data_IF_391100711265
#
_entry.id   IF_391100711265
#
_cell.length_a   1.000
_cell.length_b   1.000
_cell.length_c   1.000
_cell.angle_alpha   90.00
_cell.angle_beta   90.00
_cell.angle_gamma   90.00
#
_symmetry.space_group_name_H-M   'P 1'
#
loop_
_entity.id
_entity.type
_entity.pdbx_description
1 polymer ?
#
# COMPACT_ATOMS: atom_id res chain seq x y z
N UNK A 1 -25.97 -32.74 52.36
CA UNK A 1 -24.68 -32.82 51.38
C UNK A 1 -24.75 -32.81 49.75
N UNK A 2 -24.79 -34.27 49.68
CA UNK A 2 -24.74 -34.95 47.89
C UNK A 2 -25.44 -33.82 46.82
N UNK A 3 -26.11 -33.24 47.15
CA UNK A 3 -26.80 -32.39 46.20
C UNK A 3 -26.19 -31.01 46.64
N UNK A 4 -25.76 -30.66 47.52
CA UNK A 4 -24.86 -29.41 47.20
C UNK A 4 -23.43 -29.68 46.66
N UNK A 5 -22.82 -30.94 46.77
CA UNK A 5 -21.44 -31.23 46.13
C UNK A 5 -22.19 -31.32 43.90
N UNK A 6 -23.06 -31.95 44.25
CA UNK A 6 -23.42 -32.23 42.58
C UNK A 6 -23.28 -30.60 42.05
N UNK A 7 -24.35 -29.54 43.05
CA UNK A 7 -24.43 -28.46 42.49
C UNK A 7 -23.15 -27.57 41.97
N UNK A 8 -21.97 -27.60 43.02
CA UNK A 8 -20.85 -27.19 43.32
C UNK A 8 -20.00 -27.95 41.74
N UNK A 9 -20.07 -29.30 41.21
CA UNK A 9 -19.77 -29.70 40.12
C UNK A 9 -20.16 -29.65 38.85
N UNK A 10 -21.81 -29.06 39.00
CA UNK A 10 -22.44 -28.55 37.67
C UNK A 10 -21.78 -27.38 37.85
N UNK A 11 -21.93 -26.64 38.52
CA UNK A 11 -21.23 -24.88 38.29
C UNK A 11 -19.45 -24.72 37.71
N UNK A 12 -18.45 -25.67 38.41
CA UNK A 12 -17.05 -26.22 37.70
C UNK A 12 -17.38 -26.68 36.45
N UNK A 13 -18.13 -27.05 35.81
CA UNK A 13 -17.98 -27.88 34.99
C UNK A 13 -18.95 -26.87 33.65
N UNK A 14 -19.86 -26.36 34.16
CA UNK A 14 -20.14 -24.99 33.51
C UNK A 14 -19.03 -23.66 33.07
N UNK A 15 -18.62 -23.49 34.26
CA UNK A 15 -17.45 -22.61 34.12
C UNK A 15 -16.50 -23.20 33.42
N UNK A 16 -15.97 -24.23 33.46
CA UNK A 16 -14.91 -24.64 32.52
C UNK A 16 -15.45 -24.93 31.11
N UNK A 17 -16.54 -25.24 30.85
CA UNK A 17 -16.93 -25.19 29.47
C UNK A 17 -17.23 -23.30 29.08
N UNK A 18 -17.88 -22.80 29.38
CA UNK A 18 -17.93 -21.27 29.47
C UNK A 18 -16.24 -20.67 29.24
N UNK A 19 -15.20 -21.22 29.86
CA UNK A 19 -13.58 -20.49 29.55
C UNK A 19 -13.41 -20.99 28.31
N UNK A 20 -13.54 -22.44 27.77
CA UNK A 20 -12.79 -22.88 26.74
C UNK A 20 -13.71 -22.55 25.35
N UNK A 21 -14.59 -21.99 25.85
CA UNK A 21 -15.71 -21.57 24.59
C UNK A 21 -15.24 -20.54 24.33
N UNK A 22 -14.76 -18.97 25.10
CA UNK A 22 -14.29 -18.07 25.19
C UNK A 22 -12.61 -17.81 24.41
N UNK A 23 -12.11 -19.05 25.32
CA UNK A 23 -10.71 -19.29 24.43
C UNK A 23 -11.08 -19.32 23.20
N UNK A 24 -11.78 -20.66 22.35
CA UNK A 24 -11.98 -20.79 21.31
C UNK A 24 -12.65 -19.95 20.22
N UNK A 25 -13.26 -19.05 20.89
CA UNK A 25 -13.82 -17.61 20.07
C UNK A 25 -12.63 -16.39 20.06
N UNK A 26 -11.83 -16.47 20.96
CA UNK A 26 -10.82 -15.53 21.14
C UNK A 26 -9.67 -15.67 19.86
N UNK A 27 -9.32 -17.49 19.72
CA UNK A 27 -8.69 -17.60 18.83
C UNK A 27 -9.32 -17.62 17.42
N UNK A 28 -10.16 -18.21 16.96
CA UNK A 28 -11.03 -17.86 15.40
C UNK A 28 -11.10 -16.31 14.90
N UNK A 29 -11.30 -15.13 16.18
CA UNK A 29 -11.52 -13.89 16.20
C UNK A 29 -9.90 -13.31 15.44
N UNK A 30 -8.88 -13.67 16.72
CA UNK A 30 -7.72 -13.44 16.19
C UNK A 30 -7.18 -13.69 14.23
N UNK A 31 -7.52 -14.96 13.82
CA UNK A 31 -7.48 -16.01 12.83
C UNK A 31 -8.10 -14.96 11.84
N UNK A 32 -8.98 -14.68 12.11
CA UNK A 32 -9.74 -13.88 10.54
C UNK A 32 -9.60 -12.45 10.64
N UNK A 33 -8.80 -12.11 11.92
CA UNK A 33 -8.56 -10.66 11.51
C UNK A 33 -7.06 -10.55 11.16
N UNK A 34 -6.34 -11.40 11.36
CA UNK A 34 -5.19 -11.26 10.38
C UNK A 34 -5.37 -11.74 9.34
N UNK A 35 -6.60 -12.83 8.93
CA UNK A 35 -6.59 -13.36 6.96
C UNK A 35 -6.95 -11.94 7.00
N UNK A 36 -7.96 -11.09 7.27
CA UNK A 36 -8.71 -10.09 7.11
C UNK A 36 -7.34 -8.75 6.48
N UNK A 37 -6.34 -8.67 7.42
CA UNK A 37 -4.94 -7.89 7.61
C UNK A 37 -4.21 -8.38 6.21
N UNK A 38 -4.08 -9.43 6.17
CA UNK A 38 -3.12 -9.94 4.93
C UNK A 38 -3.87 -9.72 3.51
N UNK A 39 -5.77 -9.87 2.99
CA UNK A 39 -6.35 -9.50 2.29
C UNK A 39 -6.49 -8.45 2.21
N UNK A 40 -6.25 -7.70 2.88
CA UNK A 40 -6.44 -6.18 3.18
C UNK A 40 -4.59 -5.62 2.58
N UNK A 41 -3.67 -6.00 3.14
CA UNK A 41 -2.44 -5.72 2.73
C UNK A 41 -2.06 -5.98 1.22
N UNK A 42 -2.93 -6.99 1.09
CA UNK A 42 -2.53 -7.95 -0.51
C UNK A 42 -2.79 -6.72 -1.75
N UNK A 43 -4.14 -6.51 -1.06
CA UNK A 43 -4.74 -5.32 -2.24
C UNK A 43 -4.27 -3.94 -2.29
N UNK A 44 -3.70 -3.15 -1.02
CA UNK A 44 -2.48 -2.45 -0.92
C UNK A 44 -1.78 -2.21 -1.68
N UNK A 45 -1.03 -3.91 -1.62
CA UNK A 45 -0.37 -3.78 -2.21
C UNK A 45 -0.51 -3.99 -3.76
N UNK A 46 -1.18 -4.54 -4.46
CA UNK A 46 -1.33 -4.14 -5.62
C UNK A 46 -1.69 -2.70 -6.46
N UNK A 47 -2.56 -2.19 -5.32
CA UNK A 47 -2.64 -0.58 -5.75
C UNK A 47 -1.34 -0.04 -5.64
N UNK A 48 -0.66 -0.35 -5.26
CA UNK A 48 0.65 0.35 -5.08
C UNK A 48 1.43 -0.03 -6.30
N UNK A 49 1.22 -1.53 -7.00
CA UNK A 49 1.81 -2.09 -7.85
C UNK A 49 1.58 -1.13 -9.11
N UNK A 50 -0.35 -0.78 -9.09
CA UNK A 50 -0.73 0.05 -10.18
C UNK A 50 -0.39 1.06 -10.24
N UNK A 51 0.18 1.91 -9.86
CA UNK A 51 1.32 3.46 -9.71
C UNK A 51 2.10 3.38 -10.94
N UNK A 52 2.42 4.56 -11.38
CA UNK A 52 3.75 4.83 -12.26
C UNK A 52 4.30 4.27 -11.70
N UNK A 53 6.02 4.00 -11.94
CA UNK A 53 7.09 3.57 -11.26
C UNK A 53 7.71 4.65 -10.68
N UNK A 54 7.97 5.57 -11.25
CA UNK A 54 8.82 7.01 -11.01
C UNK A 54 8.22 8.02 -11.45
N UNK A 55 8.18 9.33 -11.22
CA UNK A 55 7.79 10.68 -11.39
C UNK A 55 7.93 10.99 -12.90
N UNK A 56 9.15 10.10 -13.53
CA UNK A 56 9.52 10.70 -14.75
C UNK A 56 8.77 9.50 -15.92
N UNK A 57 7.94 8.38 -15.22
CA UNK A 57 7.10 7.20 -15.69
C UNK A 57 5.70 7.75 -16.08
N UNK A 58 5.50 8.95 -15.12
CA UNK A 58 3.76 9.42 -14.87
C UNK A 58 3.65 9.86 -16.63
N UNK A 59 2.08 9.34 -16.96
CA UNK A 59 1.30 9.63 -18.12
C UNK A 59 1.68 11.11 -18.57
N UNK A 60 2.10 12.15 -17.88
CA UNK A 60 1.90 13.69 -17.91
C UNK A 60 3.42 13.78 -18.38
N UNK A 61 4.24 13.35 -17.46
CA UNK A 61 5.92 13.32 -17.70
C UNK A 61 6.02 13.14 -19.30
N UNK A 62 6.05 11.77 -19.18
CA UNK A 62 5.99 11.10 -20.83
C UNK A 62 5.41 11.80 -21.93
N UNK A 63 3.90 12.05 -21.85
CA UNK A 63 3.11 12.85 -22.78
C UNK A 63 4.06 14.26 -23.13
N UNK A 64 4.58 14.93 -22.01
CA UNK A 64 5.28 16.11 -22.13
C UNK A 64 7.01 16.19 -22.61
N UNK A 65 7.24 15.14 -22.05
CA UNK A 65 8.74 14.80 -22.75
C UNK A 65 8.69 14.07 -24.13
N UNK A 66 7.94 13.96 -24.86
CA UNK A 66 7.56 13.05 -25.73
C UNK A 66 8.36 11.87 -26.07
N UNK A 67 8.92 10.92 -24.79
CA UNK A 67 9.43 10.03 -25.07
C UNK A 67 9.01 9.25 -23.50
N UNK A 68 9.49 7.69 -24.57
CA UNK A 68 8.89 6.49 -23.09
C UNK A 68 10.46 6.55 -22.23
N UNK A 69 10.52 6.67 -21.11
CA UNK A 69 11.76 6.52 -19.86
C UNK A 69 12.43 4.81 -20.91
N UNK A 70 13.49 4.87 -21.11
CA UNK A 70 14.27 3.73 -21.69
C UNK A 70 14.98 3.14 -20.57
N UNK A 71 15.62 3.57 -19.31
CA UNK A 71 16.46 3.19 -18.61
C UNK A 71 16.58 3.53 -17.16
N UNK A 72 17.39 3.09 -16.39
CA UNK A 72 17.61 3.94 -14.91
C UNK A 72 17.85 4.81 -14.69
N UNK A 73 18.88 5.64 -15.83
CA UNK A 73 19.22 7.02 -15.92
C UNK A 73 18.04 8.14 -15.84
N UNK A 74 17.22 7.55 -16.12
CA UNK A 74 16.13 8.87 -16.66
C UNK A 74 15.20 8.83 -15.02
N UNK A 75 15.35 7.57 -14.39
CA UNK A 75 14.83 7.87 -12.69
C UNK A 75 15.52 8.92 -12.01
N UNK A 76 14.98 9.52 -11.01
CA UNK A 76 15.61 10.23 -10.02
C UNK A 76 15.60 9.89 -9.20
N UNK A 77 16.76 9.07 -8.47
CA UNK A 77 16.71 8.37 -7.35
C UNK A 77 16.33 9.54 -6.16
N UNK A 78 15.86 9.42 -5.30
CA UNK A 78 16.50 9.18 -3.65
C UNK A 78 16.81 10.95 -3.40
N UNK A 79 17.42 11.84 -3.88
CA UNK A 79 18.17 13.09 -3.40
C UNK A 79 17.60 13.81 -3.46
N UNK A 80 15.96 13.90 -3.63
CA UNK A 80 15.36 14.96 -2.97
C UNK A 80 15.16 15.22 -1.22
N UNK A 81 15.58 15.89 -0.85
CA UNK A 81 14.76 16.20 0.81
C UNK A 81 12.98 16.24 0.59
N UNK A 82 12.13 15.99 -0.91
CA UNK A 82 11.06 15.78 -0.72
C UNK A 82 10.68 14.38 -1.02
N UNK A 83 11.59 13.07 -0.77
CA UNK A 83 11.22 12.12 -0.38
C UNK A 83 10.51 12.07 0.95
N UNK A 84 10.00 11.41 0.94
CA UNK A 84 8.64 11.89 2.29
C UNK A 84 8.18 12.13 3.24
N UNK A 85 8.12 13.44 2.79
CA UNK A 85 7.54 14.35 3.58
C UNK A 85 6.45 15.36 3.32
N UNK A 86 5.61 13.92 2.75
CA UNK A 86 4.03 14.68 2.80
C UNK A 86 3.65 13.82 4.34
N UNK A 87 4.41 14.00 5.12
CA UNK A 87 4.56 13.38 6.76
C UNK A 87 3.09 14.17 7.61
N UNK A 88 3.03 15.56 6.63
CA UNK A 88 2.13 16.07 7.39
C UNK A 88 0.66 16.33 6.82
N UNK A 89 -0.14 15.26 7.19
CA UNK A 89 -1.41 15.20 7.54
C UNK A 89 -2.50 14.36 5.79
N UNK A 90 -2.29 13.44 5.70
CA UNK A 90 -2.73 12.11 4.86
C UNK A 90 -3.04 12.81 3.43
N UNK A 91 -1.30 12.91 2.79
CA UNK A 91 -2.00 13.31 1.28
C UNK A 91 -1.22 12.17 0.32
N UNK A 92 -1.42 11.14 0.64
CA UNK A 92 -1.57 9.95 0.18
C UNK A 92 -2.32 8.51 0.42
N UNK A 93 -3.57 8.44 -0.38
CA UNK A 93 -4.49 7.15 0.21
C UNK A 93 -4.06 6.26 -0.84
N UNK A 94 -3.76 5.09 0.30
CA UNK A 94 -3.25 3.98 0.09
C UNK A 94 -4.40 2.98 -1.07
N UNK A 95 -5.60 2.81 -0.58
CA UNK A 95 -7.13 2.46 -0.63
C UNK A 95 -7.72 3.10 -1.60
N UNK A 96 -7.61 4.38 -1.71
CA UNK A 96 -8.01 5.39 -3.11
C UNK A 96 -7.43 6.10 -3.32
N UNK A 97 -6.03 5.23 -4.77
CA UNK A 97 -4.98 6.64 -5.21
C UNK A 97 -5.27 7.49 -6.28
N UNK A 98 -6.85 7.75 -6.32
CA UNK A 98 -7.48 8.58 -7.83
C UNK A 98 -7.76 9.68 -6.66
N UNK A 99 -7.64 9.84 -5.45
CA UNK A 99 -8.05 10.87 -4.51
C UNK A 99 -6.43 11.47 -4.21
N UNK A 100 -5.47 11.41 -4.55
CA UNK A 100 -3.97 11.74 -4.17
C UNK A 100 -3.22 12.27 -5.06
N UNK A 101 -3.70 12.74 -6.40
CA UNK A 101 -3.28 12.47 -7.86
C UNK A 101 -1.82 13.16 -7.49
N UNK A 102 -1.45 13.35 -6.74
CA UNK A 102 0.15 14.13 -5.93
C UNK A 102 1.00 12.64 -6.04
N UNK A 103 0.72 11.52 -5.63
CA UNK A 103 1.00 10.31 -5.21
C UNK A 103 0.81 9.60 -6.11
N UNK A 104 1.47 9.67 -7.52
CA UNK A 104 0.75 8.61 -8.74
C UNK A 104 2.18 8.07 -9.11
N UNK A 105 3.07 8.16 -8.43
CA UNK A 105 4.30 6.74 -8.93
C UNK A 105 4.84 6.28 -7.54
N UNK A 106 5.10 5.33 -7.23
CA UNK A 106 5.90 4.74 -6.60
C UNK A 106 6.92 5.19 -5.31
N UNK A 107 7.04 5.72 -5.60
CA UNK A 107 8.42 6.44 -4.91
C UNK A 107 8.02 7.70 -3.98
N UNK A 108 7.08 8.46 -4.42
CA UNK A 108 5.81 8.73 -3.73
C UNK A 108 5.09 8.33 -2.09
N UNK A 109 5.62 7.16 -2.54
CA UNK A 109 4.52 6.42 -0.99
C UNK A 109 5.68 6.13 0.33
N UNK A 110 7.10 6.35 -0.34
CA UNK A 110 8.17 5.99 0.58
C UNK A 110 8.10 6.54 2.18
N UNK A 111 8.25 6.23 2.98
CA UNK A 111 8.19 6.63 4.16
C UNK A 111 6.66 7.17 4.92
N UNK A 112 5.99 6.37 4.57
CA UNK A 112 4.67 6.76 4.60
C UNK A 112 4.62 5.65 6.41
N UNK A 113 3.55 6.71 7.52
CA UNK A 113 3.63 5.48 8.17
C UNK A 113 2.49 5.86 8.90
N UNK A 114 1.67 4.99 9.61
CA UNK A 114 0.36 4.80 10.08
C UNK A 114 -0.75 5.40 9.41
N UNK A 115 -0.58 4.83 8.08
CA UNK A 115 -1.66 5.51 6.68
C UNK A 115 -2.93 4.38 7.49
N UNK A 116 -4.51 4.49 7.41
CA UNK A 116 -5.59 3.82 7.62
C UNK A 116 -5.65 3.66 6.28
N UNK A 117 -5.73 1.87 6.45
CA UNK A 117 -6.34 1.01 5.49
C UNK A 117 -7.43 -0.04 5.89
N UNK A 118 -8.36 -0.40 5.34
CA UNK A 118 -9.61 -1.07 5.33
C UNK A 118 -9.77 -2.02 4.87
N UNK A 119 -10.56 -3.28 5.55
CA UNK A 119 -11.48 -4.14 5.31
C UNK A 119 -12.83 -4.08 5.65
N UNK A 120 -13.86 -3.86 4.39
CA UNK A 120 -15.08 -3.65 4.49
C UNK A 120 -16.00 -4.96 4.55
N UNK A 121 -16.13 -4.94 5.88
CA UNK A 121 -17.20 -6.40 6.45
C UNK A 121 -18.70 -6.24 6.07
N UNK A 122 -19.03 -8.07 6.13
CA UNK A 122 -20.05 -8.26 5.41
C UNK A 122 -21.61 -7.37 5.81
N UNK A 123 -21.46 -6.76 7.09
CA UNK A 123 -22.93 -5.67 7.36
C UNK A 123 -22.32 -4.38 7.26
N UNK A 124 -21.26 -3.50 6.59
CA UNK A 124 -20.82 -2.58 6.06
C UNK A 124 -20.15 -1.83 6.86
N UNK A 125 -19.76 -2.42 8.55
CA UNK A 125 -18.47 -1.77 9.06
C UNK A 125 -17.38 -2.00 8.63
N UNK A 126 -16.69 -1.27 9.25
CA UNK A 126 -14.60 -1.61 8.72
C UNK A 126 -13.74 -1.92 9.77
N UNK A 127 -13.38 -2.81 9.54
CA UNK A 127 -12.41 -2.95 10.25
C UNK A 127 -11.00 -2.25 9.83
N UNK A 128 -10.75 -1.35 10.85
CA UNK A 128 -9.24 -0.54 10.36
C UNK A 128 -8.43 -1.31 10.85
N UNK A 129 -7.07 -0.97 10.28
CA UNK A 129 -5.34 -1.27 10.52
C UNK A 129 -4.80 -0.31 10.04
N UNK A 130 -3.41 0.25 10.46
CA UNK A 130 -2.52 1.21 10.05
C UNK A 130 -1.21 0.69 9.28
N UNK A 131 -0.94 1.09 8.45
CA UNK A 131 -0.17 0.81 7.65
C UNK A 131 1.49 1.69 7.44
N UNK A 132 2.60 0.68 7.56
CA UNK A 132 3.98 1.82 7.26
C UNK A 132 4.28 1.18 5.49
N UNK A 133 4.68 2.17 5.31
CA UNK A 133 5.17 2.02 3.87
C UNK A 133 6.68 2.29 3.51
N UNK A 134 7.55 1.54 3.11
CA UNK A 134 8.95 2.05 3.16
C UNK A 134 9.20 1.24 1.51
N UNK A 135 10.25 2.38 0.70
CA UNK A 135 10.36 2.07 -0.90
C UNK A 135 11.73 1.94 -0.90
N UNK A 136 12.72 1.21 -1.66
CA UNK A 136 13.68 1.36 -1.84
C UNK A 136 14.49 1.02 -3.49
N UNK A 137 15.30 1.27 -4.25
CA UNK A 137 15.93 0.41 -5.05
C UNK A 137 16.34 -0.62 -4.54
N UNK A 138 16.32 -1.61 -5.50
CA UNK A 138 17.16 -3.01 -5.82
C UNK A 138 17.80 -3.14 -6.69
N UNK A 139 19.42 -3.77 -6.79
CA UNK A 139 19.69 -4.29 -8.12
C UNK A 139 19.49 -5.34 -9.19
N UNK A 140 18.58 -6.27 -8.19
CA UNK A 140 18.18 -7.44 -8.59
C UNK A 140 17.32 -7.64 -8.35
N UNK A 141 16.07 -8.46 -9.04
CA UNK A 141 14.40 -8.31 -8.45
C UNK A 141 14.87 -10.11 -7.54
N UNK A 142 16.00 -10.86 -7.89
CA UNK A 142 15.49 -12.32 -7.27
C UNK A 142 17.14 -12.16 -5.72
N UNK A 143 17.62 -11.12 -5.84
CA UNK A 143 18.23 -11.17 -4.49
C UNK A 143 18.11 -9.81 -3.39
N UNK A 144 17.08 -9.16 -4.00
CA UNK A 144 16.24 -7.53 -3.41
C UNK A 144 17.69 -6.73 -3.01
N UNK A 145 19.03 -6.74 -3.27
CA UNK A 145 20.16 -6.15 -2.72
C UNK A 145 19.64 -4.68 -3.22
N UNK A 146 19.78 -4.22 -1.76
CA UNK A 146 19.31 -2.42 -2.41
C UNK A 146 20.41 -1.98 -2.66
N UNK A 147 20.47 -0.41 -3.28
CA UNK A 147 21.23 0.36 -4.32
C UNK A 147 20.32 1.31 -4.00
N UNK A 148 22.02 2.27 -3.67
CA UNK A 148 21.75 3.38 -3.42
C UNK A 148 21.70 4.71 -4.86
N UNK A 149 21.86 4.14 -5.90
CA UNK A 149 21.65 4.50 -6.93
C UNK A 149 20.60 3.65 -7.73
N UNK A 150 19.62 4.87 -8.07
CA UNK A 150 18.30 4.41 -9.33
C UNK A 150 18.41 3.09 -9.91
N UNK A 151 17.70 1.99 -10.28
CA UNK A 151 17.44 0.74 -10.55
C UNK A 151 16.46 0.86 -11.54
N UNK A 152 16.09 -0.04 -12.01
CA UNK A 152 14.81 -0.95 -12.70
C UNK A 152 13.55 -1.33 -12.18
N UNK A 153 14.39 -1.20 -10.48
CA UNK A 153 13.37 -2.18 -9.93
C UNK A 153 13.43 -1.67 -8.46
N UNK A 154 12.23 -1.77 -7.78
CA UNK A 154 11.81 -0.90 -6.43
C UNK A 154 11.47 -1.88 -5.52
N UNK A 155 11.74 -2.27 -4.24
CA UNK A 155 11.70 -3.00 -3.43
C UNK A 155 10.23 -1.83 -2.40
N UNK A 156 9.16 -2.59 -2.21
CA UNK A 156 8.36 -2.00 -1.87
C UNK A 156 8.01 -2.87 -0.46
N UNK A 157 7.88 -2.30 1.12
CA UNK A 157 7.90 -3.01 1.98
C UNK A 157 6.53 -2.45 2.66
N UNK A 158 5.36 -3.32 2.85
CA UNK A 158 4.36 -2.70 3.60
C UNK A 158 3.93 -3.76 5.15
N UNK A 159 4.15 -2.89 6.25
CA UNK A 159 4.17 -3.81 7.54
C UNK A 159 2.63 -3.06 8.10
N UNK A 160 1.53 -3.94 8.31
CA UNK A 160 0.59 -3.74 8.54
C UNK A 160 0.12 -4.12 9.94
N UNK A 161 -0.76 -2.86 10.73
CA UNK A 161 -0.71 -3.65 12.34
C UNK A 161 -2.14 -3.56 12.56
N UNK A 162 -2.62 -4.29 13.57
CA UNK A 162 -3.69 -4.74 13.83
C UNK A 162 -4.25 -3.75 14.91
N UNK A 163 -5.48 -3.09 14.59
CA UNK A 163 -6.22 -2.00 15.43
C UNK A 163 -6.32 -2.51 17.30
N UNK A 164 -5.83 -3.68 17.06
CA UNK A 164 -5.94 -4.61 19.01
C UNK A 164 -4.69 -4.58 19.19
N UNK A 165 -3.65 -4.87 18.52
CA UNK A 165 -1.84 -5.19 18.66
C UNK A 165 -1.88 -3.79 19.47
N UNK A 166 -1.01 -4.57 21.09
CA UNK A 166 -0.65 -3.58 22.01
C UNK A 166 1.17 -2.93 21.25
N UNK A 167 1.64 -2.21 20.20
CA UNK A 167 2.79 -2.22 19.48
C UNK A 167 4.12 -3.09 19.81
N UNK A 168 3.55 -4.31 20.12
CA UNK A 168 4.57 -5.27 20.25
C UNK A 168 4.59 -5.85 18.83
N UNK A 169 5.77 -6.12 18.37
CA UNK A 169 6.46 -6.68 16.71
C UNK A 169 5.71 -8.35 16.43
N UNK A 170 5.09 -9.15 17.71
CA UNK A 170 4.47 -10.37 17.03
C UNK A 170 3.34 -10.38 16.38
N UNK A 171 2.86 -8.70 16.61
CA UNK A 171 1.04 -9.15 15.23
C UNK A 171 1.28 -7.88 14.53
N UNK A 172 2.69 -7.64 13.84
CA UNK A 172 2.66 -7.47 12.54
C UNK A 172 3.11 -8.04 11.42
N UNK A 173 2.09 -7.42 10.42
CA UNK A 173 1.92 -8.23 8.95
C UNK A 173 2.86 -7.77 8.47
N UNK A 174 3.98 -7.85 8.05
CA UNK A 174 5.05 -7.42 6.64
C UNK A 174 5.09 -8.59 5.78
N UNK A 175 5.01 -7.53 4.18
CA UNK A 175 4.74 -7.82 2.99
C UNK A 175 5.93 -6.98 2.38
N UNK A 176 6.50 -8.25 1.40
CA UNK A 176 7.56 -6.92 0.48
C UNK A 176 7.42 -7.65 -1.25
N UNK A 177 7.15 -6.95 -2.26
CA UNK A 177 7.11 -7.08 -3.30
C UNK A 177 8.32 -6.03 -4.28
N UNK A 178 9.27 -6.98 -5.09
CA UNK A 178 10.00 -6.43 -6.41
C UNK A 178 8.63 -5.50 -6.98
N UNK A 179 8.54 -4.25 -7.20
CA UNK A 179 8.13 -3.54 -8.28
C UNK A 179 9.40 -3.43 -9.96
N UNK A 180 8.70 -3.79 -10.90
CA UNK A 180 10.06 -4.04 -11.88
C UNK A 180 9.08 -2.69 -12.99
N UNK A 181 10.24 -1.56 -13.73
CA UNK A 181 9.92 -0.67 -14.31
C UNK A 181 9.37 -1.52 -16.01
N UNK A 182 8.00 -1.46 -16.34
CA UNK A 182 7.87 -1.50 -18.03
C UNK A 182 7.55 -0.45 -18.84
N UNK A 183 8.72 -0.67 -19.69
CA UNK A 183 8.18 0.95 -20.97
C UNK A 183 6.76 0.71 -21.31
N UNK A 184 6.68 -0.76 -21.81
CA UNK A 184 5.58 -1.10 -22.17
C UNK A 184 4.10 -0.73 -21.88
N UNK A 185 4.14 -1.11 -20.36
CA UNK A 185 2.81 0.01 -19.53
C UNK A 185 3.09 1.24 -19.09
N UNK A 186 3.90 1.67 -19.69
CA UNK A 186 4.38 3.15 -19.17
C UNK A 186 3.51 4.21 -20.63
N UNK A 187 3.54 3.23 -21.71
CA UNK A 187 3.35 3.66 -22.93
C UNK A 187 1.84 3.36 -23.03
N UNK A 188 1.07 2.05 -22.46
CA UNK A 188 -0.03 1.98 -22.11
C UNK A 188 -0.74 2.92 -21.61
N UNK A 189 -0.39 3.60 -20.45
CA UNK A 189 -0.93 4.53 -19.58
C UNK A 189 -0.88 5.68 -19.40
N UNK A 190 -0.10 6.02 -20.49
CA UNK A 190 0.17 7.59 -20.94
C UNK A 190 -0.70 7.64 -22.29
N UNK A 191 -0.88 6.57 -23.00
CA UNK A 191 -1.80 6.56 -24.38
C UNK A 191 -3.40 6.39 -23.34
N UNK A 192 -3.54 5.96 -22.67
CA UNK A 192 -5.47 6.02 -22.01
C UNK A 192 -5.50 6.94 -21.12
N UNK A 193 -3.89 7.85 -20.80
CA UNK A 193 -4.69 8.93 -19.75
C UNK A 193 -4.63 10.73 -20.52
N UNK A 194 -3.77 10.46 -21.67
CA UNK A 194 -2.94 11.46 -22.35
C UNK A 194 -3.81 11.15 -24.14
N UNK A 195 -4.12 10.33 -24.38
CA UNK A 195 -4.12 10.08 -25.82
C UNK A 195 -2.36 9.92 -26.59
N UNK A 196 -2.05 9.92 -27.96
CA UNK A 196 -1.11 9.63 -28.32
C UNK A 196 -0.41 10.87 -28.61
N UNK A 197 0.90 10.94 -28.49
CA UNK A 197 1.93 12.12 -28.17
C UNK A 197 1.86 12.89 -29.81
N UNK A 198 1.75 13.93 -29.51
CA UNK A 198 1.76 14.92 -30.62
C UNK A 198 0.37 15.25 -31.31
N UNK A 199 -1.06 15.01 -30.82
CA UNK A 199 -1.77 15.38 -30.82
C UNK A 199 -1.91 16.51 -30.10
N UNK A 200 -3.01 17.44 -30.78
CA UNK A 200 -3.50 18.97 -30.34
C UNK A 200 -4.81 18.40 -29.83
N UNK A 201 -4.99 18.47 -28.53
CA UNK A 201 -5.99 18.64 -27.98
C UNK A 201 -6.50 17.91 -26.76
N UNK A 202 -5.27 17.08 -26.80
CA UNK A 202 -4.96 15.53 -25.62
C UNK A 202 -5.37 16.10 -24.19
N UNK A 203 -6.00 15.85 -23.19
CA UNK A 203 -6.20 15.57 -22.11
C UNK A 203 -4.78 16.47 -21.20
N UNK A 204 -3.78 15.91 -21.61
CA UNK A 204 -2.50 16.63 -20.81
C UNK A 204 -1.25 17.40 -21.63
N UNK A 205 -2.24 18.08 -22.69
CA UNK A 205 -1.82 19.23 -23.56
C UNK A 205 -2.12 20.77 -22.93
N UNK A 206 -2.54 21.23 -22.14
CA UNK A 206 -2.85 21.93 -21.54
C UNK A 206 -1.60 22.34 -20.22
N UNK A 207 -1.30 22.97 -21.29
CA UNK A 207 0.80 23.92 -20.65
C UNK A 207 1.18 24.83 -21.77
N UNK A 208 0.48 25.55 -22.42
CA UNK A 208 1.34 26.51 -23.11
C UNK A 208 -0.29 27.81 -23.49
N UNK A 209 -0.85 27.83 -22.51
CA UNK A 209 -1.57 29.22 -23.10
C UNK A 209 -1.99 30.26 -22.16
N UNK A 210 -0.71 31.43 -21.67
CA UNK A 210 -1.12 32.45 -21.66
C UNK A 210 -2.22 33.05 -22.83
N UNK A 211 -3.30 33.13 -21.74
CA UNK A 211 -4.11 34.06 -22.96
C UNK A 211 -3.28 35.50 -22.30
N UNK A 212 -2.86 36.20 -23.40
CA UNK A 212 -2.11 37.56 -23.01
C UNK A 212 -3.41 38.20 -23.88
N UNK A 213 -4.13 39.15 -22.95
CA UNK A 213 -5.34 40.08 -23.28
C UNK A 213 -4.53 40.87 -24.56
#
# INVERSE_FOLDING_TARGET
MLGLLALTLATLISFNQQRLRQQSYKATIHDEVELAAAGTAQHVMEMISGRSFDESSTPVKVFQAGVIPQGSSTFTGGESDEFGRYSDEGECDLMEPYKTPKCDDVDDLDGIRDAPIYARLSDGRRLTFTADVNVEYVTDPGTETPSDAPTLHKRVELTVRSPHSARASSDMLTLHRVVSYDPVRADANMEAECGAIGLEGSPCSTGSGTIED
#
